data_IF_378494900681
#
_entry.id   IF_378494900681
#
_cell.length_a   1.000
_cell.length_b   1.000
_cell.length_c   1.000
_cell.angle_alpha   90.00
_cell.angle_beta   90.00
_cell.angle_gamma   90.00
#
_symmetry.space_group_name_H-M   'P 1'
#
loop_
_entity.id
_entity.type
_entity.pdbx_description
1 polymer ?
#
# COMPACT_ATOMS: atom_id res chain seq x y z
N UNK A 1 25.63 -21.17 -15.29
CA UNK A 1 24.04 -21.13 -16.09
C UNK A 1 23.40 -21.74 -14.98
N UNK A 2 22.60 -21.67 -14.66
CA UNK A 2 21.35 -22.73 -12.95
C UNK A 2 20.72 -22.98 -14.31
N UNK A 3 20.71 -24.62 -14.54
CA UNK A 3 19.43 -25.27 -14.97
C UNK A 3 18.50 -24.86 -14.85
N UNK A 4 17.20 -24.38 -15.53
CA UNK A 4 15.59 -24.62 -14.75
C UNK A 4 14.81 -25.95 -14.37
N UNK A 5 14.84 -26.00 -13.22
CA UNK A 5 13.88 -27.11 -12.65
C UNK A 5 12.71 -26.96 -12.84
N UNK A 6 11.87 -27.63 -13.33
CA UNK A 6 10.69 -27.74 -13.55
C UNK A 6 9.60 -27.90 -12.81
N UNK A 7 10.25 -28.91 -11.34
CA UNK A 7 9.88 -29.25 -10.21
C UNK A 7 10.01 -27.49 -9.25
N UNK A 8 11.12 -27.10 -8.99
CA UNK A 8 10.97 -25.55 -8.49
C UNK A 8 9.95 -25.50 -9.24
N UNK A 9 10.18 -24.75 -10.60
CA UNK A 9 9.42 -23.60 -11.28
C UNK A 9 7.86 -23.96 -10.79
N UNK A 10 7.07 -25.75 -10.91
CA UNK A 10 6.18 -25.84 -10.62
C UNK A 10 5.59 -25.41 -9.16
N UNK A 11 6.54 -25.31 -8.05
CA UNK A 11 6.29 -25.56 -6.68
C UNK A 11 6.11 -23.36 -6.53
N UNK A 12 6.00 -22.84 -7.22
CA UNK A 12 6.11 -21.37 -7.68
C UNK A 12 4.58 -21.04 -8.35
N UNK A 13 3.66 -21.59 -8.79
CA UNK A 13 2.79 -21.49 -9.49
C UNK A 13 1.71 -20.82 -8.54
N UNK A 14 1.12 -19.95 -8.74
CA UNK A 14 0.34 -18.79 -8.15
C UNK A 14 -1.05 -19.55 -7.62
N UNK A 15 -1.65 -20.29 -8.22
CA UNK A 15 -2.97 -20.66 -8.36
C UNK A 15 -2.60 -22.18 -8.07
N UNK A 16 -3.46 -22.22 -6.76
CA UNK A 16 -3.36 -23.63 -5.78
C UNK A 16 -4.07 -24.69 -7.18
N UNK A 17 -5.22 -24.53 -7.36
CA UNK A 17 -5.96 -25.62 -9.24
C UNK A 17 -4.77 -25.97 -9.70
N UNK A 18 -4.07 -24.93 -10.45
CA UNK A 18 -3.63 -25.06 -11.39
C UNK A 18 -1.99 -25.91 -11.04
N UNK A 19 -1.67 -25.50 -9.60
CA UNK A 19 -0.39 -26.10 -9.09
C UNK A 19 -0.62 -27.77 -8.89
N UNK A 20 -2.27 -28.01 -8.61
CA UNK A 20 -2.59 -29.72 -8.61
C UNK A 20 -2.53 -29.93 -9.52
N UNK A 21 -2.99 -29.70 -10.94
CA UNK A 21 -2.93 -30.62 -12.57
C UNK A 21 -1.62 -30.52 -12.20
N UNK A 22 -0.50 -29.30 -11.92
CA UNK A 22 0.27 -29.66 -12.81
C UNK A 22 1.69 -31.09 -12.30
N UNK A 23 0.53 -31.02 -11.31
CA UNK A 23 1.43 -32.08 -10.80
C UNK A 23 1.75 -33.31 -11.80
N UNK A 24 0.30 -33.48 -12.09
CA UNK A 24 0.00 -34.95 -13.27
C UNK A 24 1.05 -34.45 -14.73
N UNK A 25 0.97 -33.42 -14.58
CA UNK A 25 2.05 -33.11 -15.91
C UNK A 25 3.79 -33.26 -15.98
N UNK A 26 4.27 -32.60 -14.68
CA UNK A 26 5.38 -33.31 -14.45
C UNK A 26 5.59 -34.58 -14.06
N UNK A 27 4.37 -35.31 -13.56
CA UNK A 27 4.73 -36.86 -13.22
C UNK A 27 4.89 -37.44 -14.57
N UNK A 28 3.90 -37.28 -15.53
CA UNK A 28 4.03 -37.61 -17.23
C UNK A 28 5.21 -37.59 -17.53
N UNK A 29 6.14 -36.36 -17.78
CA UNK A 29 7.51 -35.86 -17.80
C UNK A 29 8.59 -36.77 -17.51
N UNK A 30 8.59 -36.62 -16.67
CA UNK A 30 9.61 -37.36 -15.66
C UNK A 30 9.60 -39.05 -15.20
N UNK A 31 8.14 -39.70 -15.98
CA UNK A 31 8.28 -41.21 -16.37
C UNK A 31 7.98 -41.44 -17.73
N UNK A 32 8.60 -40.19 -18.43
CA UNK A 32 8.71 -40.92 -20.03
C UNK A 32 7.53 -40.70 -20.98
N UNK A 33 6.44 -40.26 -20.18
CA UNK A 33 4.69 -40.53 -20.50
C UNK A 33 4.77 -38.77 -21.71
N UNK A 34 5.69 -38.55 -22.85
CA UNK A 34 5.54 -37.35 -22.99
C UNK A 34 4.70 -37.23 -24.09
N UNK A 35 4.29 -38.06 -24.67
CA UNK A 35 2.61 -38.06 -25.35
C UNK A 35 1.38 -37.69 -24.06
N UNK A 36 1.34 -37.99 -22.84
CA UNK A 36 0.41 -37.51 -22.40
C UNK A 36 0.59 -36.53 -21.33
N UNK A 37 2.34 -36.13 -21.10
CA UNK A 37 2.73 -34.76 -21.04
C UNK A 37 2.19 -33.75 -21.59
N UNK A 38 2.04 -33.66 -23.15
CA UNK A 38 1.73 -32.35 -23.80
C UNK A 38 -0.17 -32.23 -23.75
N UNK A 39 -0.15 -33.88 -23.74
CA UNK A 39 -2.12 -33.49 -23.75
C UNK A 39 -2.68 -32.52 -22.81
N UNK A 40 -1.89 -33.11 -21.09
CA UNK A 40 -2.55 -32.48 -19.99
C UNK A 40 -1.82 -31.48 -19.71
N UNK A 41 -0.81 -30.93 -20.35
CA UNK A 41 -0.32 -29.67 -20.07
C UNK A 41 -0.86 -28.55 -20.73
N UNK A 42 -1.42 -28.92 -21.81
CA UNK A 42 -2.67 -28.06 -22.81
C UNK A 42 -3.67 -27.99 -21.86
N UNK A 43 -4.52 -29.01 -21.41
CA UNK A 43 -6.02 -28.99 -20.49
C UNK A 43 -5.50 -27.95 -19.50
N UNK A 44 -4.23 -28.10 -18.52
CA UNK A 44 -3.60 -27.04 -17.56
C UNK A 44 -3.54 -25.71 -18.05
N UNK A 45 -3.26 -25.50 -19.03
CA UNK A 45 -2.94 -24.13 -19.57
C UNK A 45 -4.40 -23.40 -20.05
N UNK A 46 -5.65 -24.41 -20.73
CA UNK A 46 -6.94 -24.07 -20.57
C UNK A 46 -7.93 -24.09 -19.43
N UNK A 47 -7.54 -24.83 -18.26
CA UNK A 47 -7.83 -24.50 -17.00
C UNK A 47 -7.75 -23.26 -16.51
N UNK A 48 -6.07 -23.03 -16.34
CA UNK A 48 -5.74 -21.61 -15.78
C UNK A 48 -5.86 -20.53 -16.43
N UNK A 49 -6.40 -20.81 -17.49
CA UNK A 49 -7.11 -19.50 -18.63
C UNK A 49 -8.19 -18.85 -18.08
N UNK A 50 -9.39 -20.01 -18.02
CA UNK A 50 -9.97 -19.75 -17.29
C UNK A 50 -10.14 -19.46 -16.01
N UNK A 51 -9.58 -19.91 -15.04
CA UNK A 51 -9.64 -19.29 -13.61
C UNK A 51 -9.03 -18.35 -13.27
N UNK A 52 -7.97 -17.69 -14.17
CA UNK A 52 -7.55 -16.18 -14.55
C UNK A 52 -8.92 -15.48 -15.07
N UNK A 53 -9.51 -15.69 -15.76
CA UNK A 53 -10.55 -14.86 -16.77
C UNK A 53 -11.70 -14.57 -14.85
N UNK A 54 -11.91 -15.84 -14.12
CA UNK A 54 -12.69 -15.99 -13.38
C UNK A 54 -12.36 -15.30 -12.01
N UNK A 55 -11.30 -14.96 -11.82
CA UNK A 55 -10.40 -13.83 -11.00
C UNK A 55 -10.56 -12.43 -11.58
N UNK A 56 -10.55 -12.24 -12.85
CA UNK A 56 -10.62 -10.83 -13.46
C UNK A 56 -12.20 -10.61 -12.90
N UNK A 57 -13.16 -11.76 -13.12
CA UNK A 57 -14.51 -11.33 -13.17
C UNK A 57 -15.00 -10.81 -11.69
N UNK A 58 -14.61 -11.63 -11.18
CA UNK A 58 -15.36 -11.96 -9.71
C UNK A 58 -14.56 -10.61 -9.20
N UNK A 59 -13.70 -10.98 -8.76
CA UNK A 59 -12.55 -10.28 -8.12
C UNK A 59 -12.26 -8.37 -8.13
N UNK A 60 -12.16 -8.68 -9.58
CA UNK A 60 -11.93 -7.25 -10.49
C UNK A 60 -13.12 -6.19 -11.03
N UNK A 61 -14.23 -7.42 -11.54
CA UNK A 61 -15.26 -7.30 -11.90
C UNK A 61 -14.99 -6.53 -13.27
N UNK A 62 -13.62 -6.85 -14.08
CA UNK A 62 -13.78 -6.55 -15.43
C UNK A 62 -14.42 -6.94 -16.45
N UNK A 63 -15.26 -5.98 -17.05
CA UNK A 63 -16.39 -6.38 -17.62
C UNK A 63 -15.90 -7.15 -18.98
N UNK A 64 -14.39 -6.98 -19.77
CA UNK A 64 -13.95 -8.01 -20.58
C UNK A 64 -13.81 -9.20 -20.55
N UNK A 65 -13.31 -9.47 -19.17
CA UNK A 65 -13.31 -10.70 -18.56
C UNK A 65 -14.80 -11.55 -18.32
N UNK A 66 -15.50 -11.11 -17.84
CA UNK A 66 -16.96 -11.36 -17.84
C UNK A 66 -17.78 -11.54 -19.18
N UNK A 67 -17.38 -10.69 -19.95
CA UNK A 67 -17.70 -11.28 -21.71
C UNK A 67 -17.04 -12.35 -22.26
N UNK A 68 -16.02 -12.23 -22.25
CA UNK A 68 -15.19 -13.30 -22.43
C UNK A 68 -15.82 -14.95 -22.51
N UNK A 69 -16.01 -14.90 -21.03
CA UNK A 69 -16.62 -15.78 -20.10
C UNK A 69 -17.62 -16.33 -20.41
N UNK A 70 -18.90 -15.26 -20.41
CA UNK A 70 -20.17 -15.60 -21.11
C UNK A 70 -20.29 -16.27 -22.24
N UNK A 71 -19.41 -16.02 -23.16
CA UNK A 71 -18.93 -15.85 -25.08
C UNK A 71 -18.79 -17.19 -24.45
N UNK A 72 -17.93 -18.16 -24.07
CA UNK A 72 -17.55 -19.09 -23.56
C UNK A 72 -18.00 -19.91 -23.51
N UNK A 73 -18.69 -19.87 -22.61
CA UNK A 73 -20.01 -20.54 -21.75
C UNK A 73 -21.21 -20.68 -22.84
N UNK A 74 -21.62 -19.81 -23.35
CA UNK A 74 -22.61 -19.85 -24.51
C UNK A 74 -22.17 -20.96 -25.70
N UNK A 75 -20.62 -20.42 -26.31
CA UNK A 75 -20.32 -21.52 -26.97
C UNK A 75 -20.01 -22.87 -26.69
N UNK A 76 -19.90 -23.33 -25.59
CA UNK A 76 -19.95 -24.32 -25.01
C UNK A 76 -21.50 -24.93 -24.59
N UNK A 77 -22.23 -23.91 -24.17
CA UNK A 77 -23.74 -24.86 -24.56
C UNK A 77 -24.40 -25.24 -25.66
N UNK A 78 -24.22 -23.98 -26.97
CA UNK A 78 -24.39 -24.41 -28.20
C UNK A 78 -23.86 -25.54 -28.82
N UNK A 79 -22.26 -26.46 -28.39
CA UNK A 79 -21.67 -27.12 -28.90
C UNK A 79 -20.84 -27.59 -27.81
N UNK A 80 -21.45 -28.72 -27.62
CA UNK A 80 -21.12 -29.48 -26.30
C UNK A 80 -19.72 -30.18 -26.55
N UNK A 81 -19.50 -31.05 -27.40
CA UNK A 81 -18.50 -31.75 -27.93
C UNK A 81 -17.58 -31.05 -28.88
N UNK A 82 -17.62 -29.88 -28.94
CA UNK A 82 -16.79 -29.31 -29.91
C UNK A 82 -15.56 -28.88 -28.68
N UNK A 83 -14.62 -29.17 -29.11
CA UNK A 83 -13.23 -28.47 -28.69
C UNK A 83 -12.93 -27.33 -29.36
N UNK A 84 -13.16 -26.48 -30.34
CA UNK A 84 -13.20 -25.36 -31.17
C UNK A 84 -12.94 -23.99 -29.87
N UNK A 85 -13.89 -24.19 -28.63
CA UNK A 85 -14.22 -23.03 -27.80
C UNK A 85 -12.73 -22.51 -27.96
N UNK A 86 -12.08 -23.75 -27.24
CA UNK A 86 -10.46 -23.34 -26.98
C UNK A 86 -9.58 -22.74 -27.45
N UNK A 87 -9.88 -22.52 -28.83
CA UNK A 87 -9.20 -21.85 -29.39
C UNK A 87 -9.48 -20.54 -29.95
N UNK A 88 -11.10 -20.47 -29.62
CA UNK A 88 -11.84 -19.30 -29.51
C UNK A 88 -11.31 -18.22 -28.34
N UNK A 89 -10.87 -19.21 -26.98
CA UNK A 89 -10.71 -18.69 -25.72
C UNK A 89 -9.26 -17.79 -26.19
N UNK A 90 -8.28 -18.79 -26.63
CA UNK A 90 -7.23 -18.31 -26.51
C UNK A 90 -6.87 -16.99 -27.78
N UNK A 91 -7.87 -16.83 -28.62
CA UNK A 91 -8.15 -15.52 -29.42
C UNK A 91 -8.66 -14.46 -28.73
N UNK A 92 -9.96 -14.63 -28.15
CA UNK A 92 -10.28 -13.83 -27.24
C UNK A 92 -9.20 -12.74 -26.01
N UNK A 93 -8.85 -14.21 -25.06
CA UNK A 93 -7.62 -13.47 -24.86
C UNK A 93 -6.61 -12.98 -25.07
N UNK A 94 -6.20 -13.47 -26.70
CA UNK A 94 -4.64 -12.55 -27.01
C UNK A 94 -5.43 -10.95 -27.51
N UNK A 95 -6.51 -10.86 -27.99
CA UNK A 95 -7.16 -9.53 -28.90
C UNK A 95 -7.72 -8.52 -28.09
N UNK A 96 -8.62 -9.40 -26.44
CA UNK A 96 -9.23 -8.33 -25.76
C UNK A 96 -8.55 -7.61 -24.25
N UNK A 97 -7.34 -9.29 -24.15
CA UNK A 97 -7.19 -8.71 -22.79
C UNK A 97 -5.52 -8.49 -22.97
N UNK A 98 -4.37 -8.22 -22.00
CA UNK A 98 -3.01 -8.52 -22.12
C UNK A 98 -2.70 -9.31 -21.33
N UNK A 99 -3.37 -10.34 -21.03
CA UNK A 99 -2.73 -11.39 -20.45
C UNK A 99 -1.38 -12.17 -20.97
N UNK A 100 -1.54 -12.81 -22.51
CA UNK A 100 -0.42 -13.15 -23.26
C UNK A 100 -0.51 -11.96 -24.26
N UNK A 101 1.11 -11.43 -24.70
CA UNK A 101 1.86 -11.45 -25.47
C UNK A 101 1.63 -12.32 -26.79
N UNK A 102 2.35 -11.57 -28.01
CA UNK A 102 2.52 -11.91 -29.35
C UNK A 102 3.50 -13.51 -29.19
N UNK A 103 4.57 -13.60 -28.13
CA UNK A 103 5.66 -14.57 -28.27
C UNK A 103 4.96 -15.42 -27.24
N UNK A 104 3.79 -15.31 -26.48
CA UNK A 104 3.11 -15.95 -25.75
C UNK A 104 1.97 -16.97 -26.34
N UNK A 105 1.48 -16.10 -27.17
CA UNK A 105 0.43 -16.74 -28.29
C UNK A 105 0.75 -17.64 -28.92
N UNK A 106 1.93 -17.41 -29.91
CA UNK A 106 2.97 -18.55 -30.62
C UNK A 106 3.13 -19.69 -29.76
N UNK A 107 3.85 -19.41 -28.71
CA UNK A 107 4.39 -20.67 -27.51
C UNK A 107 2.72 -21.74 -27.73
N UNK A 108 1.57 -20.77 -26.98
CA UNK A 108 0.40 -21.52 -26.99
C UNK A 108 0.16 -22.40 -28.30
N UNK A 109 0.17 -22.18 -28.94
CA UNK A 109 -0.26 -22.48 -30.78
C UNK A 109 0.65 -23.21 -31.11
N UNK A 110 2.15 -23.61 -30.73
CA UNK A 110 2.81 -24.90 -30.67
C UNK A 110 2.55 -25.92 -29.74
N UNK A 111 2.38 -25.59 -28.57
CA UNK A 111 1.73 -26.60 -27.72
C UNK A 111 0.27 -26.73 -28.70
N UNK A 112 -0.49 -26.29 -29.06
CA UNK A 112 -1.70 -26.95 -29.39
C UNK A 112 -1.56 -28.13 -30.83
N UNK A 113 -0.61 -27.29 -31.54
CA UNK A 113 -0.20 -28.22 -32.36
C UNK A 113 0.11 -29.44 -32.39
N UNK A 114 0.91 -29.81 -31.47
CA UNK A 114 1.77 -30.76 -30.64
C UNK A 114 0.63 -31.26 -29.89
N UNK A 115 -0.06 -31.08 -29.50
CA UNK A 115 -1.38 -31.50 -28.60
C UNK A 115 -2.03 -32.14 -29.71
N UNK A 116 -2.41 -31.94 -30.83
CA UNK A 116 -3.41 -31.85 -32.12
C UNK A 116 -2.82 -33.57 -32.41
N UNK A 117 -1.50 -33.54 -32.60
CA UNK A 117 -0.53 -34.65 -33.31
C UNK A 117 -1.03 -35.73 -32.04
N UNK A 118 -0.27 -35.60 -30.97
CA UNK A 118 -0.48 -36.48 -29.88
C UNK A 118 -1.59 -37.00 -30.03
N UNK A 119 -2.83 -36.42 -30.19
CA UNK A 119 -4.21 -37.13 -29.68
C UNK A 119 -5.02 -37.64 -30.83
N UNK A 120 -4.61 -37.06 -31.81
CA UNK A 120 -4.62 -37.97 -33.10
C UNK A 120 -4.00 -38.55 -34.12
N UNK A 121 -4.27 -39.90 -34.78
CA UNK A 121 -3.76 -40.31 -35.30
C UNK A 121 -3.64 -39.96 -36.59
N UNK A 122 -2.50 -39.69 -37.35
CA UNK A 122 -1.93 -39.82 -38.40
C UNK A 122 -1.76 -40.78 -39.40
N UNK A 123 -2.95 -41.04 -40.53
CA UNK A 123 -2.66 -42.10 -41.23
C UNK A 123 -1.01 -41.74 -41.75
N UNK A 124 -0.43 -41.95 -41.85
CA UNK A 124 1.20 -42.28 -42.66
C UNK A 124 1.53 -43.77 -42.38
N UNK A 125 2.61 -44.04 -42.87
CA UNK A 125 3.33 -45.35 -43.14
C UNK A 125 3.36 -46.22 -42.30
N UNK A 126 3.64 -45.72 -41.24
CA UNK A 126 3.37 -46.44 -39.51
C UNK A 126 2.71 -46.85 -38.57
N UNK A 127 1.23 -46.55 -39.26
CA UNK A 127 -0.24 -45.81 -38.00
C UNK A 127 0.79 -45.92 -36.68
N UNK A 128 1.73 -45.00 -36.17
CA UNK A 128 1.90 -44.59 -34.70
C UNK A 128 1.62 -42.87 -34.57
N UNK A 129 0.71 -43.07 -33.14
CA UNK A 129 0.97 -41.56 -32.83
C UNK A 129 1.86 -41.19 -32.55
N UNK A 130 1.95 -39.51 -32.65
CA UNK A 130 3.17 -38.54 -32.76
C UNK A 130 3.48 -38.87 -31.01
N UNK A 131 4.72 -38.88 -31.00
CA UNK A 131 5.37 -38.75 -29.90
C UNK A 131 6.59 -37.83 -29.86
N UNK A 132 6.30 -36.36 -29.25
CA UNK A 132 7.75 -35.80 -29.20
C UNK A 132 8.56 -36.15 -28.19
N UNK A 133 9.83 -35.61 -28.31
CA UNK A 133 11.04 -36.04 -27.82
C UNK A 133 10.90 -35.24 -26.45
N UNK A 134 12.00 -35.65 -25.69
CA UNK A 134 12.13 -35.15 -24.17
C UNK A 134 12.33 -33.99 -23.99
N UNK A 135 12.89 -33.23 -24.91
CA UNK A 135 14.02 -31.90 -25.48
C UNK A 135 12.45 -30.85 -25.35
N UNK A 136 11.22 -30.97 -26.41
CA UNK A 136 10.29 -30.27 -27.06
C UNK A 136 9.48 -30.39 -26.14
N UNK A 137 9.23 -31.10 -25.13
CA UNK A 137 7.85 -31.84 -23.98
C UNK A 137 8.78 -30.86 -23.16
N UNK A 138 9.98 -30.57 -22.53
CA UNK A 138 10.52 -29.70 -21.51
C UNK A 138 10.28 -28.09 -21.90
N UNK A 139 10.44 -27.98 -22.88
CA UNK A 139 10.73 -26.70 -24.10
C UNK A 139 9.02 -26.37 -23.70
N UNK A 140 7.59 -27.11 -24.09
CA UNK A 140 6.86 -26.54 -23.55
C UNK A 140 6.30 -26.27 -22.44
N UNK A 141 6.93 -27.55 -21.49
CA UNK A 141 6.23 -27.02 -20.05
C UNK A 141 6.92 -25.96 -19.29
N UNK A 142 8.50 -25.36 -19.89
CA UNK A 142 9.45 -24.36 -19.48
C UNK A 142 8.24 -23.35 -19.81
N UNK A 143 8.01 -23.24 -21.16
CA UNK A 143 7.09 -21.93 -22.12
C UNK A 143 6.24 -21.38 -21.25
N UNK A 144 5.32 -23.00 -21.07
CA UNK A 144 3.65 -22.56 -20.49
C UNK A 144 4.13 -22.15 -18.74
N UNK A 145 4.84 -22.39 -17.99
CA UNK A 145 5.56 -22.18 -17.05
C UNK A 145 5.92 -20.64 -16.89
N UNK A 146 6.19 -20.46 -17.68
CA UNK A 146 7.17 -18.78 -18.05
C UNK A 146 6.21 -17.43 -18.17
N UNK A 147 5.39 -18.33 -19.44
CA UNK A 147 4.33 -17.66 -20.12
C UNK A 147 3.00 -17.54 -19.12
N UNK A 148 2.51 -18.11 -18.20
CA UNK A 148 1.25 -18.68 -18.19
C UNK A 148 1.41 -18.83 -16.41
N UNK A 149 1.76 -19.80 -16.13
CA UNK A 149 1.47 -20.60 -14.39
C UNK A 149 1.92 -19.93 -13.42
N UNK A 150 3.11 -18.89 -13.39
CA UNK A 150 4.00 -18.08 -13.12
C UNK A 150 3.55 -16.90 -12.59
N UNK A 151 2.81 -16.45 -13.92
CA UNK A 151 2.10 -14.80 -14.00
C UNK A 151 0.86 -14.74 -13.46
N UNK A 152 0.13 -13.44 -12.49
CA UNK A 152 -0.63 -13.71 -12.18
C UNK A 152 -1.74 -12.76 -12.99
N UNK A 153 -3.12 -12.98 -12.69
CA UNK A 153 -4.64 -12.91 -13.73
C UNK A 153 -4.34 -10.93 -13.76
N UNK A 154 -3.61 -10.26 -13.89
CA UNK A 154 -3.46 -8.78 -13.46
C UNK A 154 -2.67 -8.13 -14.16
N UNK A 155 -3.59 -7.33 -15.15
CA UNK A 155 -3.54 -5.59 -15.63
C UNK A 155 -3.78 -4.82 -14.42
N UNK A 156 -2.07 -4.38 -14.08
CA UNK A 156 -1.85 -3.55 -12.58
C UNK A 156 -2.81 -2.18 -12.64
N UNK A 157 -3.17 -1.39 -13.91
CA UNK A 157 -3.93 -0.41 -14.23
C UNK A 157 -5.47 -0.75 -14.15
N UNK A 158 -5.64 -1.49 -14.57
CA UNK A 158 -7.20 -2.15 -14.11
C UNK A 158 -7.61 -2.09 -12.17
N UNK A 159 -7.02 -2.75 -11.84
CA UNK A 159 -7.02 -2.83 -10.61
C UNK A 159 -6.79 -1.79 -9.99
N UNK A 160 -5.78 -1.18 -10.31
CA UNK A 160 -5.98 0.75 -9.48
C UNK A 160 -6.84 1.11 -9.55
N UNK A 161 -7.32 1.09 -10.83
CA UNK A 161 -8.96 1.98 -11.27
C UNK A 161 -10.15 1.44 -10.49
N UNK A 162 -10.78 -0.34 -10.23
CA UNK A 162 -10.78 -0.87 -9.32
C UNK A 162 -10.98 -0.29 -7.97
N UNK A 163 -10.17 0.03 -7.52
CA UNK A 163 -9.43 -0.11 -5.41
C UNK A 163 -9.42 1.86 -5.57
N UNK A 164 -9.27 2.48 -6.43
CA UNK A 164 -9.46 3.86 -6.62
C UNK A 164 -11.27 4.20 -6.19
N UNK A 165 -12.00 3.36 -6.83
CA UNK A 165 -13.52 3.62 -7.26
C UNK A 165 -14.03 3.12 -6.16
N UNK A 166 -13.52 2.02 -5.42
CA UNK A 166 -14.23 1.53 -4.20
C UNK A 166 -14.05 2.51 -3.46
N UNK A 167 -12.72 2.99 -2.88
CA UNK A 167 -12.35 3.42 -1.77
C UNK A 167 -13.09 5.20 -2.54
N UNK A 168 -13.31 5.36 -3.58
CA UNK A 168 -14.13 7.00 -3.40
C UNK A 168 -15.72 6.44 -3.30
N UNK A 169 -16.27 5.70 -3.59
CA UNK A 169 -17.30 5.42 -2.75
C UNK A 169 -17.62 4.78 -1.79
N UNK A 170 -16.83 4.46 -0.72
CA UNK A 170 -17.02 4.07 0.55
C UNK A 170 -16.02 4.85 1.57
N UNK A 171 -15.55 6.06 1.27
CA UNK A 171 -14.96 7.35 1.65
C UNK A 171 -15.32 7.61 2.92
N UNK A 172 -16.58 7.57 3.50
CA UNK A 172 -17.58 7.52 4.82
C UNK A 172 -17.29 6.48 5.75
N UNK A 173 -16.96 5.64 5.11
CA UNK A 173 -16.38 4.38 6.29
C UNK A 173 -15.10 4.48 6.62
N UNK A 174 -14.09 4.43 5.03
CA UNK A 174 -13.40 4.18 5.60
C UNK A 174 -12.61 5.46 5.96
N UNK A 175 -12.05 6.06 7.02
CA UNK A 175 -11.77 7.17 7.57
C UNK A 175 -10.04 7.43 7.61
N UNK A 176 -9.90 5.78 8.45
CA UNK A 176 -8.31 5.76 8.41
C UNK A 176 -7.73 4.75 7.96
N UNK A 177 -5.65 4.96 8.35
CA UNK A 177 -5.45 3.62 7.57
C UNK A 177 -5.69 2.23 8.01
N UNK A 178 -6.31 2.15 8.92
CA UNK A 178 -6.02 0.38 9.52
C UNK A 178 -7.52 0.34 8.66
N UNK A 179 -8.78 0.95 8.45
CA UNK A 179 -9.89 0.44 8.01
C UNK A 179 -9.25 0.14 6.70
N UNK A 180 -8.19 1.25 5.80
CA UNK A 180 -8.74 1.39 4.54
C UNK A 180 -7.39 -0.07 3.90
N UNK A 181 -6.38 -0.35 5.52
CA UNK A 181 -5.43 -1.61 4.82
C UNK A 181 -6.46 -3.06 5.35
N UNK A 182 -7.18 -2.81 5.69
CA UNK A 182 -8.27 -3.98 5.99
C UNK A 182 -9.20 -4.27 5.04
N UNK A 183 -9.90 -3.71 3.91
CA UNK A 183 -10.55 -3.53 3.44
C UNK A 183 -9.82 -3.70 2.15
N UNK A 184 -8.71 -2.80 1.83
CA UNK A 184 -8.40 -2.95 0.56
C UNK A 184 -7.34 -4.48 0.32
N UNK A 185 -6.83 -4.86 1.44
CA UNK A 185 -5.83 -5.90 2.12
C UNK A 185 -6.63 -7.11 1.83
N UNK A 186 -7.65 -7.67 2.05
CA UNK A 186 -8.53 -8.55 1.90
C UNK A 186 -9.23 -8.42 0.36
N UNK A 187 -9.76 -7.63 -0.31
CA UNK A 187 -10.19 -7.77 -1.35
C UNK A 187 -9.46 -7.82 -2.48
N UNK A 188 -7.97 -6.93 -2.75
CA UNK A 188 -7.21 -7.14 -3.26
C UNK A 188 -6.01 -7.27 -2.80
N UNK A 189 -4.82 -6.89 -2.31
CA UNK A 189 -3.83 -7.05 -1.95
C UNK A 189 -3.46 -8.57 -1.71
N UNK A 190 -4.40 -9.36 -1.07
CA UNK A 190 -4.01 -10.56 -0.39
C UNK A 190 -3.74 -11.47 -2.01
N UNK A 191 -4.71 -10.83 -3.06
CA UNK A 191 -4.34 -11.62 -4.14
C UNK A 191 -3.12 -11.84 -5.30
N UNK A 192 -2.41 -9.93 -4.91
CA UNK A 192 -1.33 -9.49 -5.44
C UNK A 192 0.20 -10.45 -5.12
N UNK A 193 1.05 -10.14 -6.50
CA UNK A 193 2.30 -10.02 -6.12
C UNK A 193 3.23 -8.94 -5.39
N UNK A 194 4.30 -8.86 -5.04
CA UNK A 194 5.05 -7.59 -4.76
C UNK A 194 5.44 -7.16 -5.59
N UNK A 195 5.66 -7.32 -6.89
CA UNK A 195 6.12 -7.03 -8.11
C UNK A 195 4.90 -6.10 -8.50
N UNK A 196 3.86 -6.74 -8.52
CA UNK A 196 2.42 -5.78 -9.32
C UNK A 196 2.29 -4.37 -8.07
N UNK A 197 1.96 -5.17 -6.91
CA UNK A 197 2.06 -4.11 -5.49
C UNK A 197 3.25 -2.99 -5.76
N UNK A 198 3.96 -2.85 -6.23
CA UNK A 198 5.08 -1.96 -6.91
C UNK A 198 4.92 -1.22 -8.39
N UNK A 199 4.23 -1.46 -8.70
CA UNK A 199 3.80 -1.28 -10.54
C UNK A 199 2.73 -0.31 -10.02
N UNK A 200 1.58 -0.51 -9.04
CA UNK A 200 0.57 0.23 -8.63
C UNK A 200 1.00 1.27 -7.93
N UNK A 201 1.98 1.12 -7.11
CA UNK A 201 2.35 1.85 -5.86
C UNK A 201 2.66 3.00 -7.01
N UNK A 202 4.00 2.77 -8.04
CA UNK A 202 4.57 3.87 -8.73
C UNK A 202 3.53 4.37 -9.67
N UNK A 203 2.06 4.13 -10.19
CA UNK A 203 0.87 4.32 -10.85
C UNK A 203 -0.13 5.73 -9.89
N UNK A 204 0.09 5.34 -8.60
CA UNK A 204 -0.74 5.76 -7.47
C UNK A 204 0.16 6.91 -7.20
N UNK A 205 1.41 6.63 -6.82
CA UNK A 205 2.48 8.47 -7.00
C UNK A 205 2.06 9.35 -7.67
N UNK A 206 2.40 8.99 -9.04
CA UNK A 206 1.89 10.01 -10.06
C UNK A 206 0.39 10.39 -9.95
N UNK A 207 -0.78 9.61 -9.29
CA UNK A 207 -2.00 9.99 -8.80
C UNK A 207 -1.99 11.18 -7.98
N UNK A 208 -1.38 10.88 -6.75
CA UNK A 208 -1.24 11.14 -5.80
C UNK A 208 -0.44 12.88 -5.46
N UNK A 209 0.84 12.64 -6.74
CA UNK A 209 1.82 14.00 -6.08
C UNK A 209 1.77 14.89 -7.50
N UNK A 210 1.20 13.96 -8.79
CA UNK A 210 1.52 14.53 -9.93
C UNK A 210 0.21 14.97 -11.07
N UNK A 211 -0.95 14.12 -10.27
CA UNK A 211 -2.39 15.08 -11.56
C UNK A 211 -2.81 15.97 -10.30
N UNK A 212 -3.14 17.06 -11.24
CA UNK A 212 -3.93 17.57 -10.47
C UNK A 212 -5.67 18.31 -10.95
N UNK A 213 -6.26 16.84 -11.72
CA UNK A 213 -7.62 16.90 -11.94
C UNK A 213 -8.74 16.66 -10.58
N UNK A 214 -9.88 16.93 -11.14
CA UNK A 214 -10.80 17.16 -10.22
C UNK A 214 -10.77 16.33 -8.99
N UNK A 215 -11.00 14.78 -9.70
CA UNK A 215 -10.84 12.98 -9.09
C UNK A 215 -9.30 13.08 -8.37
N UNK A 216 -8.44 13.47 -8.91
CA UNK A 216 -7.13 13.46 -8.22
C UNK A 216 -7.22 14.77 -7.23
N UNK A 217 -7.74 15.43 -6.66
CA UNK A 217 -7.96 16.93 -5.29
C UNK A 217 -8.86 15.95 -4.91
N UNK A 218 -10.06 15.67 -4.86
CA UNK A 218 -11.01 14.76 -3.83
C UNK A 218 -10.89 13.91 -3.14
N UNK A 219 -9.55 13.31 -4.00
CA UNK A 219 -9.88 11.85 -3.49
C UNK A 219 -8.23 11.92 -2.89
N UNK A 220 -7.15 12.59 -2.59
CA UNK A 220 -6.13 12.65 -2.84
C UNK A 220 -5.61 12.34 -1.02
N UNK A 221 -5.91 12.55 -0.29
CA UNK A 221 -6.08 11.99 1.02
C UNK A 221 -6.00 10.89 1.38
N UNK A 222 -6.91 10.15 0.39
CA UNK A 222 -7.46 8.78 0.67
C UNK A 222 -6.40 7.69 -0.34
N UNK A 223 -5.82 8.41 -1.25
CA UNK A 223 -5.34 7.98 -2.24
C UNK A 223 -3.54 7.77 -1.68
N UNK A 224 -3.58 8.49 -0.46
CA UNK A 224 -2.14 8.48 -0.28
C UNK A 224 -2.14 7.72 1.10
N UNK A 225 -3.60 7.16 1.67
CA UNK A 225 -3.18 6.01 2.85
C UNK A 225 -2.75 5.03 1.71
N UNK A 226 -3.56 4.84 0.98
CA UNK A 226 -3.64 3.56 -0.32
C UNK A 226 -1.55 3.63 -0.31
N UNK A 227 -0.97 4.93 -0.88
CA UNK A 227 0.04 4.23 -1.35
C UNK A 227 0.94 3.98 -0.23
N UNK A 228 0.25 4.74 0.96
CA UNK A 228 1.74 4.68 2.26
C UNK A 228 1.74 3.01 2.28
N UNK A 229 0.33 2.40 2.61
CA UNK A 229 0.25 0.68 2.53
C UNK A 229 0.90 0.13 1.85
N UNK A 230 0.61 0.61 0.49
CA UNK A 230 1.48 -0.31 -0.73
C UNK A 230 3.16 -0.33 -0.15
N UNK A 231 3.89 0.89 -0.32
CA UNK A 231 4.92 1.04 0.14
C UNK A 231 5.45 0.50 1.47
N UNK A 232 4.42 0.30 2.38
CA UNK A 232 5.36 -0.30 4.03
C UNK A 232 5.46 -1.57 3.21
N UNK A 233 4.21 -2.57 2.94
CA UNK A 233 4.18 -3.58 2.47
C UNK A 233 5.49 -4.21 1.08
N UNK A 234 5.95 -3.74 0.53
CA UNK A 234 7.24 -3.34 -0.31
C UNK A 234 8.33 -2.87 0.04
N UNK A 235 8.43 -2.22 0.81
CA UNK A 235 9.16 -1.37 1.62
C UNK A 235 10.82 -1.28 0.49
N UNK A 236 11.81 -2.17 0.84
CA UNK A 236 12.72 -2.20 0.16
C UNK A 236 12.59 -2.12 -1.56
N UNK A 237 11.81 -2.78 -1.94
CA UNK A 237 11.91 -2.86 -3.87
C UNK A 237 10.66 -1.47 -3.98
N UNK A 238 10.47 -0.89 -3.46
CA UNK A 238 9.51 0.82 -3.67
C UNK A 238 10.79 1.14 -3.51
N UNK A 239 11.35 1.54 -2.43
CA UNK A 239 12.68 2.41 -2.31
C UNK A 239 13.69 2.07 -3.69
N UNK A 240 13.70 0.74 -4.24
CA UNK A 240 14.80 0.67 -5.09
C UNK A 240 13.78 1.29 -6.29
N UNK A 241 12.46 0.99 -6.46
CA UNK A 241 11.88 1.71 -7.72
C UNK A 241 12.19 3.27 -7.56
N UNK A 242 11.90 3.85 -6.01
CA UNK A 242 12.37 4.90 -6.00
C UNK A 242 13.46 6.06 -7.01
N UNK A 243 14.15 4.88 -6.05
CA UNK A 243 15.87 5.63 -6.58
C UNK A 243 16.22 5.25 -8.33
N UNK A 244 15.47 4.00 -8.67
CA UNK A 244 15.66 3.82 -10.09
C UNK A 244 15.10 4.45 -11.38
N UNK A 245 14.31 5.29 -10.82
CA UNK A 245 12.88 6.47 -11.32
C UNK A 245 13.29 7.75 -11.02
N UNK A 246 13.96 8.10 -10.53
CA UNK A 246 14.04 9.36 -9.80
C UNK A 246 13.46 10.41 -10.61
N UNK A 247 13.60 10.67 -11.51
CA UNK A 247 13.27 11.78 -12.29
C UNK A 247 11.55 12.04 -13.10
N UNK A 248 10.75 10.51 -12.20
CA UNK A 248 9.75 10.19 -12.62
C UNK A 248 9.14 10.82 -11.19
N UNK A 249 9.67 10.12 -10.06
CA UNK A 249 9.09 10.34 -8.67
C UNK A 249 9.78 11.82 -8.10
N UNK A 250 10.08 12.29 -8.67
CA UNK A 250 10.57 13.69 -8.89
C UNK A 250 9.58 14.53 -9.27
N UNK A 251 8.85 14.11 -10.28
CA UNK A 251 7.80 15.20 -10.82
C UNK A 251 6.72 15.21 -10.19
N UNK A 252 6.73 16.40 -9.43
CA UNK A 252 5.22 16.48 -8.73
C UNK A 252 4.83 17.94 -8.90
N UNK A 253 3.02 17.65 -8.58
CA UNK A 253 2.70 19.15 -8.66
C UNK A 253 2.60 20.49 -7.72
N UNK A 254 3.04 21.35 -8.30
CA UNK A 254 3.59 22.51 -7.29
C UNK A 254 2.18 23.33 -6.86
N UNK A 255 1.43 22.40 -5.61
CA UNK A 255 0.17 22.61 -4.78
C UNK A 255 0.90 22.47 -3.44
N UNK A 256 0.13 23.40 -2.38
CA UNK A 256 0.31 23.05 -0.98
C UNK A 256 -0.10 21.88 0.07
N UNK A 257 -1.09 21.39 -0.07
CA UNK A 257 -1.61 19.99 0.30
C UNK A 257 -0.49 18.86 -0.75
N UNK A 258 0.20 18.94 -1.93
CA UNK A 258 1.06 18.14 -2.40
C UNK A 258 2.22 18.39 -2.23
N UNK A 259 2.97 19.36 -1.68
CA UNK A 259 3.85 19.54 -0.44
C UNK A 259 3.51 19.03 0.88
N UNK A 260 2.72 19.69 1.38
CA UNK A 260 2.17 18.87 2.94
C UNK A 260 2.42 17.24 2.67
N UNK A 261 1.69 16.31 2.19
CA UNK A 261 1.48 15.60 1.84
C UNK A 261 3.26 14.15 1.45
N UNK A 262 3.99 15.22 0.43
CA UNK A 262 5.10 14.72 0.18
C UNK A 262 6.20 15.27 1.36
N UNK A 263 5.85 16.12 2.06
CA UNK A 263 6.67 16.12 3.03
C UNK A 263 6.12 15.19 4.48
N UNK A 264 5.43 14.55 4.85
CA UNK A 264 4.95 13.60 5.35
C UNK A 264 5.27 12.71 5.36
N UNK A 265 5.51 11.82 3.83
CA UNK A 265 6.20 11.01 3.56
C UNK A 265 7.74 10.76 3.45
N UNK A 266 8.41 12.20 3.52
CA UNK A 266 9.66 12.04 3.66
C UNK A 266 10.19 11.87 4.97
N UNK A 267 8.94 12.62 5.90
CA UNK A 267 9.49 12.53 7.85
C UNK A 267 9.35 11.29 8.17
N UNK A 268 8.85 10.74 7.38
CA UNK A 268 8.09 8.95 7.68
C UNK A 268 9.69 8.17 6.99
N UNK A 269 10.64 8.57 5.99
CA UNK A 269 11.34 8.15 5.31
C UNK A 269 12.68 8.80 4.79
N UNK A 270 13.06 9.62 5.92
CA UNK A 270 14.34 10.75 5.65
C UNK A 270 15.35 10.55 4.60
N UNK A 271 15.95 9.04 4.59
CA UNK A 271 16.91 8.54 3.98
C UNK A 271 15.92 9.27 2.05
N UNK A 272 15.46 9.17 1.87
CA UNK A 272 14.43 9.31 0.35
C UNK A 272 14.47 10.30 -0.05
N UNK A 273 15.09 11.97 1.14
CA UNK A 273 15.18 13.37 0.75
C UNK A 273 16.41 13.22 -0.21
N UNK A 274 17.26 12.51 0.16
CA UNK A 274 18.15 12.85 -1.24
C UNK A 274 17.81 12.30 -2.27
N UNK A 275 17.38 11.36 -2.50
CA UNK A 275 17.08 11.08 -3.60
C UNK A 275 16.33 11.80 -4.42
N UNK A 276 15.24 12.69 -3.94
CA UNK A 276 14.90 13.42 -4.73
C UNK A 276 15.78 14.70 -6.00
N UNK A 277 15.50 15.35 -6.81
CA UNK A 277 15.98 16.39 -7.62
C UNK A 277 16.31 17.83 -6.74
N UNK A 278 17.00 18.64 -7.23
CA UNK A 278 17.26 20.01 -6.42
C UNK A 278 15.71 20.99 -6.03
N UNK A 279 15.39 20.72 -7.53
CA UNK A 279 13.90 21.58 -7.57
C UNK A 279 13.16 21.03 -6.62
N UNK A 280 12.75 20.02 -6.02
CA UNK A 280 11.23 19.26 -5.60
C UNK A 280 12.18 19.54 -3.97
N UNK A 281 13.39 19.51 -3.77
CA UNK A 281 14.07 19.52 -2.33
C UNK A 281 13.84 21.03 -1.97
N UNK A 282 14.40 21.71 -2.77
CA UNK A 282 13.82 22.93 -2.51
C UNK A 282 12.51 24.02 -2.45
N UNK A 283 11.39 23.34 -3.33
CA UNK A 283 9.72 23.57 -3.22
C UNK A 283 9.44 22.80 -1.56
N UNK A 284 9.76 21.71 -1.11
CA UNK A 284 9.39 21.29 0.13
C UNK A 284 10.35 21.91 1.33
N UNK A 285 11.26 22.62 1.07
CA UNK A 285 11.98 23.73 2.08
C UNK A 285 11.20 25.27 2.23
N UNK A 286 11.03 25.47 1.00
CA UNK A 286 10.30 26.75 0.99
C UNK A 286 8.64 26.35 1.74
N UNK A 287 7.80 25.35 1.31
CA UNK A 287 7.01 25.04 1.95
C UNK A 287 6.76 24.69 3.28
N UNK A 288 8.08 24.31 3.89
CA UNK A 288 8.50 24.13 5.59
C UNK A 288 8.70 25.74 6.40
N UNK A 289 9.21 26.46 5.57
CA UNK A 289 9.66 28.08 5.93
C UNK A 289 8.00 28.89 5.67
N UNK A 290 7.10 28.21 5.02
CA UNK A 290 5.48 29.13 4.86
C UNK A 290 4.65 28.26 5.49
N UNK A 291 4.45 27.45 5.77
CA UNK A 291 3.36 26.45 6.70
C UNK A 291 3.90 25.53 7.88
N UNK A 292 2.95 26.42 9.31
CA UNK A 292 3.81 25.92 10.11
C UNK A 292 3.53 24.02 10.47
N UNK A 293 2.23 23.53 9.98
CA UNK A 293 2.38 22.12 9.96
C UNK A 293 3.16 21.15 9.36
N UNK A 294 3.51 22.10 7.76
CA UNK A 294 4.95 21.49 6.66
C UNK A 294 6.19 21.77 7.71
N UNK A 295 6.00 22.24 8.59
CA UNK A 295 7.60 23.03 9.50
C UNK A 295 7.24 22.16 10.14
N UNK A 296 6.58 21.74 11.19
CA UNK A 296 6.41 20.87 12.14
C UNK A 296 6.77 19.59 11.80
N UNK A 297 6.28 18.91 10.80
CA UNK A 297 6.34 17.62 10.01
C UNK A 297 8.36 17.34 9.25
N UNK A 298 8.73 18.15 8.69
CA UNK A 298 9.58 18.81 7.78
C UNK A 298 11.16 18.27 8.86
N UNK A 299 11.14 17.39 9.70
CA UNK A 299 12.41 17.71 10.47
C UNK A 299 13.33 17.11 9.79
N UNK A 300 13.54 15.79 8.97
CA UNK A 300 14.43 15.62 7.87
C UNK A 300 15.41 16.94 7.26
N UNK A 301 14.52 18.23 7.50
CA UNK A 301 15.80 19.39 6.75
C UNK A 301 16.49 19.88 8.21
N UNK A 302 16.50 19.55 8.98
CA UNK A 302 17.15 19.60 9.90
C UNK A 302 18.50 18.96 10.29
N UNK A 303 19.42 19.17 11.24
CA UNK A 303 20.66 18.41 11.15
C UNK A 303 20.48 17.56 12.05
N UNK A 304 19.27 17.19 13.02
CA UNK A 304 18.81 16.19 13.65
C UNK A 304 17.38 16.68 14.56
N UNK A 305 16.80 15.39 14.44
CA UNK A 305 15.60 15.43 15.32
C UNK A 305 15.48 16.47 16.37
N UNK A 306 16.30 16.43 17.27
CA UNK A 306 16.64 17.21 19.11
C UNK A 306 16.76 18.84 18.32
N UNK A 307 17.69 19.10 17.41
CA UNK A 307 17.79 20.80 16.91
C UNK A 307 15.98 20.98 16.11
N UNK A 308 15.66 19.85 15.54
CA UNK A 308 14.55 20.40 14.97
C UNK A 308 13.25 20.62 15.77
N UNK A 309 13.39 19.95 17.03
CA UNK A 309 12.43 19.85 18.05
C UNK A 309 12.63 21.14 18.66
N UNK A 310 13.81 21.73 18.89
CA UNK A 310 14.34 23.10 19.53
C UNK A 310 13.78 24.09 18.63
N UNK A 311 13.74 23.91 17.53
CA UNK A 311 13.50 24.72 16.22
C UNK A 311 12.14 25.25 16.01
N UNK A 312 11.33 23.96 16.40
CA UNK A 312 9.94 24.38 16.70
C UNK A 312 9.19 24.73 17.77
N UNK A 313 10.30 24.56 19.13
CA UNK A 313 9.83 25.11 20.30
C UNK A 313 9.98 26.69 20.21
N UNK A 314 11.08 26.68 19.56
CA UNK A 314 11.59 28.62 19.29
C UNK A 314 10.88 29.38 18.24
N UNK A 315 9.62 28.56 17.55
CA UNK A 315 8.51 29.13 16.40
C UNK A 315 7.75 29.51 17.46
N UNK A 316 6.86 28.52 18.11
CA UNK A 316 5.64 28.28 18.78
C UNK A 316 6.35 30.06 19.89
N UNK A 317 5.56 31.20 19.30
CA UNK A 317 5.90 32.24 19.87
C UNK A 317 4.96 31.78 21.42
N UNK A 318 5.63 32.74 22.46
CA UNK A 318 4.61 32.57 23.89
C UNK A 318 4.46 33.90 24.07
N UNK A 319 4.43 34.46 23.20
CA UNK A 319 3.67 35.44 23.27
C UNK A 319 2.56 35.99 22.55
N UNK A 320 1.81 36.80 22.55
CA UNK A 320 0.73 37.43 21.82
C UNK A 320 0.60 38.85 21.38
N UNK A 321 1.60 39.54 20.28
CA UNK A 321 1.67 40.68 19.37
C UNK A 321 0.29 40.86 18.80
N UNK A 322 0.55 41.34 17.73
CA UNK A 322 -0.64 41.67 16.44
C UNK A 322 -0.20 40.67 15.60
N UNK A 323 0.47 39.64 15.37
CA UNK A 323 0.58 38.37 14.47
C UNK A 323 -0.34 37.18 15.49
N UNK A 324 -0.75 36.08 14.42
CA UNK A 324 -1.69 34.90 14.66
C UNK A 324 0.14 34.21 14.86
N UNK A 325 -0.28 33.19 16.41
CA UNK A 325 0.32 32.48 16.47
C UNK A 325 0.77 31.18 16.05
N UNK A 326 1.82 31.04 15.99
CA UNK A 326 2.06 29.45 15.19
C UNK A 326 1.28 28.63 15.27
N UNK A 327 0.33 28.06 14.51
CA UNK A 327 -0.65 27.00 14.65
C UNK A 327 -0.76 26.03 13.78
N UNK A 328 0.00 25.12 14.13
CA UNK A 328 0.41 23.71 13.17
C UNK A 328 -1.13 22.58 13.59
N UNK A 329 -0.87 21.93 12.74
CA UNK A 329 -1.82 20.90 12.82
C UNK A 329 -1.73 19.93 13.96
N UNK A 330 -3.06 19.17 14.04
CA UNK A 330 -2.98 17.88 15.20
C UNK A 330 -2.07 17.22 14.40
N UNK A 331 -2.53 16.79 13.18
CA UNK A 331 -1.98 15.68 12.33
C UNK A 331 -0.09 16.10 12.37
N UNK A 332 0.55 17.36 12.30
CA UNK A 332 1.57 17.38 11.94
C UNK A 332 2.35 17.16 13.65
N UNK A 333 1.61 17.92 14.55
CA UNK A 333 2.50 17.25 15.72
C UNK A 333 2.02 15.67 16.03
N UNK A 334 1.29 14.93 15.70
CA UNK A 334 1.12 13.62 15.76
C UNK A 334 2.47 12.97 14.79
N UNK A 335 2.80 13.88 13.66
CA UNK A 335 3.97 13.47 12.87
C UNK A 335 5.17 13.55 13.40
N UNK A 336 5.60 14.39 14.36
CA UNK A 336 6.53 14.90 15.40
C UNK A 336 7.07 13.50 16.39
N UNK A 337 5.72 13.43 16.98
CA UNK A 337 5.52 12.97 17.96
C UNK A 337 6.42 11.51 18.00
N UNK A 338 5.23 11.06 16.74
CA UNK A 338 5.71 9.50 16.49
C UNK A 338 6.84 9.34 15.88
N UNK A 339 7.68 9.79 15.09
CA UNK A 339 8.88 10.17 14.62
C UNK A 339 10.03 10.56 15.87
N UNK A 340 9.70 11.29 16.87
CA UNK A 340 10.48 11.23 17.97
C UNK A 340 10.85 9.67 18.96
N UNK A 341 9.25 9.63 19.28
CA UNK A 341 9.29 7.92 19.52
C UNK A 341 9.84 7.38 18.60
N UNK A 342 9.94 7.30 17.62
CA UNK A 342 10.68 6.09 16.90
C UNK A 342 12.29 6.07 17.09
N UNK A 343 12.48 7.15 17.15
CA UNK A 343 14.22 7.14 17.07
C UNK A 343 14.52 7.57 18.61
N UNK A 344 13.97 6.80 19.27
CA UNK A 344 14.48 6.49 20.72
C UNK A 344 13.77 8.13 21.78
N UNK A 345 13.56 9.09 21.16
CA UNK A 345 13.85 10.43 21.99
C UNK A 345 12.33 10.82 22.62
N UNK A 346 11.85 9.66 23.59
CA UNK A 346 10.76 9.36 24.12
C UNK A 346 10.52 10.70 25.30
N UNK A 347 11.68 10.44 26.19
CA UNK A 347 11.76 11.89 26.94
C UNK A 347 11.61 13.42 26.64
N UNK A 348 12.31 13.47 25.30
CA UNK A 348 12.67 14.70 24.93
C UNK A 348 11.32 14.84 24.45
N UNK A 349 10.44 14.28 23.63
CA UNK A 349 8.86 14.54 23.35
C UNK A 349 8.40 14.33 24.31
N UNK A 350 7.86 13.66 25.00
CA UNK A 350 7.41 13.86 26.78
C UNK A 350 7.46 15.40 27.72
N UNK A 351 8.76 15.71 27.55
CA UNK A 351 8.54 16.86 27.67
C UNK A 351 8.51 18.01 26.86
N UNK A 352 8.85 18.00 25.62
CA UNK A 352 7.95 18.83 24.56
C UNK A 352 6.09 19.27 24.66
N UNK A 353 5.88 17.45 25.13
CA UNK A 353 4.11 17.51 24.72
C UNK A 353 3.34 17.98 26.00
N UNK A 354 4.69 18.09 27.06
CA UNK A 354 4.08 18.83 28.18
C UNK A 354 4.24 20.42 28.06
N UNK A 355 5.75 20.62 28.01
CA UNK A 355 5.93 22.12 27.46
C UNK A 355 4.33 23.03 26.86
N UNK A 356 4.23 21.90 25.39
CA UNK A 356 2.84 22.57 24.54
C UNK A 356 2.04 22.56 25.24
N UNK A 357 1.70 21.83 26.04
CA UNK A 357 0.37 22.11 26.78
C UNK A 357 0.13 23.51 27.86
N UNK A 358 1.31 23.32 28.72
CA UNK A 358 1.32 24.59 29.54
C UNK A 358 1.67 26.31 29.41
N UNK A 359 2.41 25.87 27.92
CA UNK A 359 2.74 27.22 26.68
C UNK A 359 1.02 27.39 26.60
N UNK A 360 0.18 27.25 26.41
CA UNK A 360 -1.06 27.22 25.70
C UNK A 360 -1.56 29.15 26.15
N UNK A 361 -2.19 29.86 25.15
CA UNK A 361 -2.22 31.08 25.56
C UNK A 361 -3.83 31.60 25.40
N UNK A 362 -4.45 30.67 24.69
CA UNK A 362 -6.28 30.54 24.89
C UNK A 362 -6.96 29.68 24.62
N UNK A 363 -8.34 29.05 25.26
CA UNK A 363 -8.69 28.15 25.40
C UNK A 363 -9.10 27.65 24.67
N UNK A 364 -9.31 27.80 23.56
CA UNK A 364 -9.22 27.04 22.04
C UNK A 364 -7.97 26.42 21.72
N UNK A 365 -6.80 27.28 21.69
CA UNK A 365 -5.70 26.45 22.08
C UNK A 365 -5.58 25.28 22.88
N UNK A 366 -5.61 25.59 24.14
CA UNK A 366 -5.64 24.44 25.61
C UNK A 366 -6.32 23.50 25.05
N UNK A 367 -7.64 23.61 24.24
CA UNK A 367 -8.75 22.41 23.99
C UNK A 367 -8.18 21.45 23.30
N UNK A 368 -7.10 21.50 21.78
CA UNK A 368 -6.55 21.40 20.72
C UNK A 368 -5.55 20.77 21.32
N UNK A 369 -4.77 21.23 22.54
CA UNK A 369 -3.46 20.78 22.38
C UNK A 369 -3.63 19.38 23.54
N UNK A 370 -5.13 19.97 24.67
CA UNK A 370 -5.05 18.87 25.33
C UNK A 370 -5.45 17.80 23.95
N UNK A 371 -6.45 17.73 23.76
CA UNK A 371 -7.38 16.47 23.07
C UNK A 371 -6.73 15.80 22.11
N UNK A 372 -5.69 16.61 21.14
CA UNK A 372 -4.93 16.12 20.18
C UNK A 372 -3.47 15.72 20.56
N UNK A 373 -2.37 16.22 21.37
CA UNK A 373 -1.26 16.03 21.46
C UNK A 373 -0.94 15.46 22.89
N UNK A 374 -1.66 16.10 24.14
CA UNK A 374 -1.22 15.59 25.65
C UNK A 374 -2.11 14.64 25.83
N UNK A 375 -3.74 14.31 25.50
CA UNK A 375 -3.98 12.98 26.02
C UNK A 375 -4.34 11.87 25.14
N UNK A 376 -3.68 11.98 24.18
CA UNK A 376 -3.82 10.70 23.48
C UNK A 376 -2.07 9.81 23.76
N UNK A 377 -1.17 10.86 24.41
CA UNK A 377 0.05 10.79 25.13
C UNK A 377 0.64 9.96 26.66
N UNK A 378 -0.33 10.30 27.19
CA UNK A 378 -0.77 10.44 28.63
C UNK A 378 -0.01 8.99 28.91
N UNK A 379 0.21 7.55 28.71
CA UNK A 379 0.51 6.86 28.94
C UNK A 379 2.84 6.52 28.63
N UNK A 380 2.55 7.50 28.04
CA UNK A 380 3.95 7.71 28.12
C UNK A 380 4.82 8.51 28.78
N UNK A 381 3.79 9.25 30.10
CA UNK A 381 4.68 10.23 30.66
C UNK A 381 5.06 9.60 32.02
N UNK A 382 6.36 9.69 32.99
CA UNK A 382 6.67 9.02 34.28
C UNK A 382 5.79 10.10 35.06
N UNK A 383 6.02 9.41 36.66
CA UNK A 383 5.48 9.87 37.64
C UNK A 383 5.81 11.48 37.99
N UNK A 384 7.24 11.49 37.91
CA UNK A 384 7.74 13.08 37.85
C UNK A 384 6.97 14.00 37.01
N UNK A 385 7.05 13.51 35.77
CA UNK A 385 6.10 14.14 34.86
C UNK A 385 4.65 14.86 34.95
N UNK A 386 4.36 13.70 35.69
CA UNK A 386 2.84 13.89 35.94
C UNK A 386 2.46 14.93 36.89
N UNK A 387 3.50 15.63 38.02
CA UNK A 387 3.60 15.73 38.90
C UNK A 387 3.56 17.34 38.47
N UNK A 388 5.06 17.35 37.60
CA UNK A 388 5.41 18.74 37.08
C UNK A 388 4.37 19.19 36.22
N UNK A 389 3.94 18.61 35.20
CA UNK A 389 2.35 18.81 34.85
C UNK A 389 1.81 19.45 35.38
N UNK A 390 0.71 18.83 36.43
CA UNK A 390 -0.22 19.29 37.38
C UNK A 390 0.48 20.47 38.23
N UNK A 391 1.46 20.94 38.45
CA UNK A 391 2.19 22.04 38.74
C UNK A 391 1.94 23.42 38.13
N UNK A 392 2.51 22.85 37.04
CA UNK A 392 2.40 23.58 35.82
C UNK A 392 1.04 24.29 35.02
N UNK A 393 0.13 23.56 34.98
CA UNK A 393 -1.25 23.47 35.39
C UNK A 393 -2.01 24.68 35.84
N UNK A 394 -2.09 24.21 37.37
CA UNK A 394 -2.25 25.04 37.92
C UNK A 394 -1.60 26.37 38.36
N UNK A 395 -0.65 26.70 37.70
CA UNK A 395 -0.35 28.50 37.45
C UNK A 395 -0.68 28.78 36.08
N UNK A 396 -1.01 28.26 35.09
CA UNK A 396 -1.93 29.15 33.54
C UNK A 396 -3.24 28.90 34.01
N UNK A 397 -3.87 29.84 33.85
CA UNK A 397 -5.42 29.95 33.70
C UNK A 397 -6.14 29.64 32.23
N UNK A 398 -5.38 29.40 31.42
CA UNK A 398 -5.83 29.55 30.07
C UNK A 398 -5.85 27.57 29.86
N UNK A 399 -5.17 27.19 31.04
CA UNK A 399 -5.35 25.15 31.00
C UNK A 399 -6.63 25.07 31.87
N UNK A 400 -6.68 25.87 33.01
CA UNK A 400 -7.82 25.23 34.11
C UNK A 400 -8.84 26.24 34.00
N UNK A 401 -8.87 27.38 33.44
CA UNK A 401 -9.99 28.42 33.52
C UNK A 401 -11.07 28.04 32.16
N UNK A 402 -10.63 27.26 31.39
CA UNK A 402 -11.61 26.84 30.40
C UNK A 402 -12.61 25.77 30.36
N UNK A 403 -13.70 25.94 29.65
CA UNK A 403 -15.00 25.22 30.32
C UNK A 403 -15.05 23.90 29.73
N UNK A 404 -13.96 23.64 28.92
CA UNK A 404 -13.83 22.10 28.57
C UNK A 404 -12.72 21.50 29.74
N UNK A 405 -12.05 22.28 30.33
CA UNK A 405 -11.21 21.57 32.02
C UNK A 405 -11.86 21.03 32.93
N UNK A 406 -13.07 21.41 33.10
CA UNK A 406 -13.46 20.00 33.79
C UNK A 406 -13.59 18.82 33.41
N UNK A 407 -14.31 18.10 32.28
CA UNK A 407 -13.98 17.14 32.07
C UNK A 407 -12.69 16.48 31.83
N UNK A 408 -12.02 17.12 30.72
CA UNK A 408 -10.74 17.04 30.74
C UNK A 408 -9.79 16.86 31.95
N UNK A 409 -9.90 17.41 32.73
CA UNK A 409 -8.76 17.32 34.10
C UNK A 409 -9.36 16.00 34.87
N UNK A 410 -11.06 16.01 34.73
CA UNK A 410 -11.36 14.71 35.38
C UNK A 410 -10.91 13.41 34.30
N UNK A 411 -11.06 13.39 33.47
CA UNK A 411 -10.43 12.24 32.46
C UNK A 411 -8.64 12.27 33.29
N UNK A 412 -7.85 13.24 33.22
CA UNK A 412 -6.22 13.30 34.02
C UNK A 412 -6.48 12.63 35.10
N UNK A 413 -7.55 13.24 35.99
CA UNK A 413 -7.45 12.19 37.15
C UNK A 413 -7.82 11.23 37.74
N UNK A 414 -8.41 10.73 36.51
CA UNK A 414 -8.93 9.43 36.96
C UNK A 414 -7.65 8.61 36.14
N UNK A 415 -7.26 8.77 34.97
CA UNK A 415 -6.36 8.23 34.35
C UNK A 415 -4.67 8.07 35.61
N UNK A 416 -4.37 9.19 36.35
CA UNK A 416 -3.23 9.30 37.27
C UNK A 416 -3.98 8.81 38.07
N UNK A 417 -4.64 8.41 38.32
CA UNK A 417 -5.36 7.51 39.93
C UNK A 417 -4.90 6.29 39.55
N UNK A 418 -5.16 5.22 37.90
CA UNK A 418 -5.15 4.45 37.78
C UNK A 418 -3.65 3.65 37.59
N UNK A 419 -2.87 4.82 36.94
CA UNK A 419 -1.70 4.62 36.74
C UNK A 419 -0.68 4.69 37.95
N UNK A 420 -1.19 5.52 38.54
CA UNK A 420 0.12 5.89 40.21
C UNK A 420 -1.05 5.36 41.08
N UNK A 421 -1.76 5.05 41.41
CA UNK A 421 -2.61 4.63 42.88
C UNK A 421 -3.39 6.38 43.25
N UNK A 422 -3.38 6.09 44.80
CA UNK A 422 -3.70 6.79 45.34
C UNK A 422 -3.44 7.99 46.16
N UNK A 423 -1.47 7.53 46.04
CA UNK A 423 -0.96 7.78 46.61
C UNK A 423 -0.08 9.65 46.07
N UNK A 424 -1.12 9.57 44.23
CA UNK A 424 -0.85 11.21 44.08
C UNK A 424 -1.22 12.47 44.68
N UNK A 425 -0.16 13.04 45.33
CA UNK A 425 -0.82 14.11 45.89
C UNK A 425 -1.85 15.50 45.40
N UNK A 426 -3.16 15.53 44.91
CA UNK A 426 -4.15 16.05 44.31
C UNK A 426 -4.39 16.91 44.47
N UNK A 427 -4.34 16.86 46.16
CA UNK A 427 -4.61 18.14 46.37
C UNK A 427 -3.90 19.26 46.94
N UNK A 428 -2.99 19.41 46.27
CA UNK A 428 -1.37 20.21 45.84
C UNK A 428 -1.60 21.28 44.68
N UNK A 429 -2.75 20.68 43.87
CA UNK A 429 -3.23 21.21 42.47
C UNK A 429 -4.92 21.17 42.60
N UNK A 430 -5.06 22.36 43.70
CA UNK A 430 -6.18 22.84 43.47
C UNK A 430 -7.22 23.09 42.20
N UNK A 431 -6.49 24.08 41.22
CA UNK A 431 -7.24 24.59 40.71
C UNK A 431 -7.28 24.15 39.31
N UNK A 432 -6.76 22.51 38.92
CA UNK A 432 -6.26 21.43 38.49
C UNK A 432 -7.85 20.32 38.99
N UNK A 433 -8.07 20.14 39.88
CA UNK A 433 -8.87 19.01 40.27
C UNK A 433 -9.99 19.09 41.29
N UNK A 434 -9.93 20.25 41.44
CA UNK A 434 -11.12 20.87 41.96
C UNK A 434 -12.33 20.70 42.31
#
# INVERSE_FOLDING_TARGET
MNDFSIEHAGQKIVSAKTKDYFKEVASSYFNNNHRAAVVTLYSVVISDMIDKLETLADIYSDAIAISILDNIRKFQADHPTSPEWEKTLVEEIKTRTSLIDNVDYARILSLRNDRHLCAHPVIDKEDRLHTPNKETVGAHIRNMLESFFLKPPILSKKILGAMLQDLADKKDILINQLSINKYVGAKYLENLTPSIEVIIFRDLWKIVFKLDDSNAKSNRKLNYKLLKILYERNLSAAIEKIKSEKKYFSNVHDSDTVKELLINFIAENEDLYSVFSEDVRLLLAQEAEKDPSAKTSAWFLSPNFLDHLATIKGKIDTQFDATFPYDASADAYNILIRIGVSKGYTKEITEFIIWRYITCRSYNEADKIFTYVLKPNLDRLDDDQFEGLCESVNGNSQCWSRNRAEDDHTYLKNYITTKLGSNFPFSNFRNVFN
#
